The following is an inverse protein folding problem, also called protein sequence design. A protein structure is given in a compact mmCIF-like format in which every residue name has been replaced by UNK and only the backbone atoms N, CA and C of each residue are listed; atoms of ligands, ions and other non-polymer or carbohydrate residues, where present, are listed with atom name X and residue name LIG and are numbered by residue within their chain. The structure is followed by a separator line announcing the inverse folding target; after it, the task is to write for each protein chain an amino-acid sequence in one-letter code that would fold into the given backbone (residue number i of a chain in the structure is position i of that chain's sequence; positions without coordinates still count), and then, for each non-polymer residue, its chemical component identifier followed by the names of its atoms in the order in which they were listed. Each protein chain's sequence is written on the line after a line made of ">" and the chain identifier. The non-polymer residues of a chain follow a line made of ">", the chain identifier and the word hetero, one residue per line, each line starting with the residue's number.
data_IF_353495759758
#
_entry.id   IF_353495759758
#
_cell.length_a   1.000
_cell.length_b   1.000
_cell.length_c   1.000
_cell.angle_alpha   90.00
_cell.angle_beta   90.00
_cell.angle_gamma   90.00
#
_symmetry.space_group_name_H-M   'P 1'
#
loop_
_entity.id
_entity.type
_entity.pdbx_description
1 polymer ?
#
# COMPACT_ATOMS: atom_id res chain seq x y z
N UNK A 1 22.68 -36.07 0.66
CA UNK A 1 21.48 -35.98 0.61
C UNK A 1 20.79 -35.01 1.02
N UNK A 2 20.31 -34.60 -0.24
CA UNK A 2 19.50 -33.23 -0.53
C UNK A 2 18.38 -33.01 0.48
N UNK A 3 17.93 -32.14 1.68
CA UNK A 3 16.80 -31.25 2.36
C UNK A 3 16.56 -30.36 1.68
N UNK A 4 16.12 -30.31 0.47
CA UNK A 4 15.54 -28.97 0.17
C UNK A 4 13.91 -29.21 -0.10
N UNK A 5 14.03 -28.82 1.28
CA UNK A 5 11.78 -29.02 1.57
C UNK A 5 11.62 -27.28 1.66
N UNK A 6 11.05 -27.55 0.46
CA UNK A 6 9.89 -26.74 -0.48
C UNK A 6 9.39 -25.63 0.67
N UNK A 7 9.58 -24.39 0.92
CA UNK A 7 8.37 -23.69 1.35
C UNK A 7 7.67 -23.20 0.57
N UNK A 8 6.06 -23.93 1.15
CA UNK A 8 5.02 -24.07 0.14
C UNK A 8 4.37 -22.56 0.81
N UNK A 9 4.43 -21.44 0.29
CA UNK A 9 3.85 -20.65 0.27
C UNK A 9 2.30 -20.44 1.18
N UNK A 10 2.14 -20.65 2.46
CA UNK A 10 0.89 -20.08 2.99
C UNK A 10 0.07 -19.77 2.29
N UNK A 11 0.17 -18.83 1.85
CA UNK A 11 -0.23 -18.02 1.04
C UNK A 11 -1.39 -18.38 0.00
N UNK A 12 -1.53 -19.57 -0.69
CA UNK A 12 -2.08 -19.88 -2.03
C UNK A 12 -3.23 -20.86 -1.11
N UNK A 13 -3.18 -21.10 0.36
CA UNK A 13 -4.28 -22.27 0.87
C UNK A 13 -5.68 -20.83 1.43
N UNK A 14 -5.15 -19.62 1.53
CA UNK A 14 -5.68 -18.86 1.92
C UNK A 14 -6.89 -17.82 0.40
N UNK A 15 -6.29 -18.51 -0.62
CA UNK A 15 -7.60 -17.88 -1.76
C UNK A 15 -8.33 -18.96 -1.89
N UNK A 16 -8.26 -19.80 -1.64
CA UNK A 16 -8.64 -21.29 -1.74
C UNK A 16 -9.95 -21.70 -1.28
N UNK A 17 -10.14 -20.88 -0.34
CA UNK A 17 -11.24 -21.24 0.37
C UNK A 17 -11.99 -19.68 0.25
N UNK A 18 -13.68 -19.62 -0.02
CA UNK A 18 -14.71 -18.70 -0.77
C UNK A 18 -14.47 -17.37 -1.41
N UNK A 19 -15.69 -17.64 -2.33
CA UNK A 19 -15.94 -16.74 -3.50
C UNK A 19 -16.25 -15.32 -2.92
N UNK A 20 -15.86 -15.27 -1.35
CA UNK A 20 -16.17 -14.11 -0.58
C UNK A 20 -14.92 -13.63 -0.01
N UNK A 21 -13.81 -13.01 -0.75
CA UNK A 21 -12.80 -12.58 -0.25
C UNK A 21 -13.25 -11.14 -0.16
N UNK A 22 -13.71 -10.81 0.90
CA UNK A 22 -13.91 -8.97 1.20
C UNK A 22 -12.89 -8.04 0.70
N UNK A 23 -14.15 -6.86 0.36
CA UNK A 23 -12.60 -5.99 0.01
C UNK A 23 -11.79 -5.53 1.32
N UNK A 24 -12.30 -5.61 2.52
CA UNK A 24 -10.99 -5.86 3.50
C UNK A 24 -9.72 -6.45 3.78
N UNK A 25 -9.89 -7.72 3.16
CA UNK A 25 -8.71 -8.49 2.54
C UNK A 25 -8.08 -8.44 2.03
N UNK A 26 -8.54 -7.92 0.59
CA UNK A 26 -7.52 -7.83 -0.47
C UNK A 26 -7.08 -6.46 -0.08
N UNK A 27 -7.99 -5.33 0.44
CA UNK A 27 -6.69 -4.05 1.06
C UNK A 27 -5.70 -4.62 2.04
N UNK A 28 -5.71 -5.33 2.83
CA UNK A 28 -4.60 -6.28 3.63
C UNK A 28 -3.82 -6.44 2.67
N UNK A 29 -4.08 -8.16 2.14
CA UNK A 29 -3.05 -8.08 1.43
C UNK A 29 -2.33 -7.78 0.39
N UNK A 30 -3.11 -6.23 -0.18
CA UNK A 30 -2.25 -5.21 -1.16
C UNK A 30 -1.34 -4.37 -0.34
N UNK A 31 -1.77 -4.32 1.02
CA UNK A 31 -0.36 -3.55 1.58
C UNK A 31 0.63 -4.55 1.67
N UNK A 32 0.40 -5.77 2.30
CA UNK A 32 1.63 -6.53 2.94
C UNK A 32 2.38 -7.02 1.33
N UNK A 33 1.87 -7.02 0.24
CA UNK A 33 2.44 -6.62 -1.18
C UNK A 33 3.18 -5.75 -1.15
N UNK A 34 2.69 -4.60 -1.24
CA UNK A 34 3.03 -3.05 -1.32
C UNK A 34 4.61 -2.96 -0.36
N UNK A 35 4.09 -3.11 0.85
CA UNK A 35 4.79 -3.31 2.17
C UNK A 35 6.45 -3.88 1.72
N UNK A 36 6.18 -5.33 1.14
CA UNK A 36 7.45 -6.34 0.73
C UNK A 36 7.91 -5.82 -0.74
N UNK A 37 7.24 -5.15 -1.56
CA UNK A 37 7.98 -4.32 -2.43
C UNK A 37 8.70 -3.34 -2.50
N UNK A 38 8.23 -2.57 -1.94
CA UNK A 38 9.24 -1.05 -1.31
C UNK A 38 10.19 -1.01 -0.58
N UNK A 39 10.21 -2.60 0.39
CA UNK A 39 11.40 -2.74 1.20
C UNK A 39 12.21 -3.34 0.28
N UNK A 40 11.80 -4.08 -0.83
CA UNK A 40 12.76 -4.81 -1.70
C UNK A 40 13.23 -3.47 -2.22
N UNK A 41 12.88 -2.62 -2.64
CA UNK A 41 13.18 -1.34 -3.71
C UNK A 41 14.50 -0.74 -2.84
N UNK A 42 14.35 -1.28 -1.08
CA UNK A 42 15.13 -0.49 -0.86
C UNK A 42 14.70 0.73 0.49
N UNK A 43 13.69 0.85 0.47
CA UNK A 43 12.92 1.99 1.31
C UNK A 43 12.99 1.23 2.96
N UNK A 44 13.14 2.06 3.63
CA UNK A 44 13.35 1.73 4.89
C UNK A 44 11.92 2.12 5.80
N UNK A 45 11.17 0.80 6.06
CA UNK A 45 9.64 0.67 6.81
C UNK A 45 9.92 1.94 7.87
N UNK A 46 8.71 2.33 7.90
CA UNK A 46 8.51 3.13 9.67
C UNK A 46 7.45 2.66 10.43
N UNK A 47 5.62 3.36 9.19
CA UNK A 47 4.87 2.51 9.81
C UNK A 47 3.42 2.41 8.90
N UNK A 48 2.48 1.26 9.01
CA UNK A 48 1.28 0.76 8.74
C UNK A 48 0.22 0.92 9.74
N UNK A 49 -0.95 1.90 8.76
CA UNK A 49 -2.09 1.85 8.98
C UNK A 49 -1.91 3.53 10.42
N UNK A 50 -0.72 3.75 9.94
CA UNK A 50 -1.37 4.92 10.70
C UNK A 50 -2.45 5.99 10.69
N UNK A 51 -2.99 6.05 12.25
CA UNK A 51 -4.25 7.77 12.20
C UNK A 51 -3.78 8.51 13.35
N UNK A 52 -4.52 9.43 12.53
CA UNK A 52 -4.64 10.65 13.27
C UNK A 52 -5.04 10.44 14.72
N UNK A 53 -4.21 10.51 16.03
CA UNK A 53 -5.05 10.92 17.46
C UNK A 53 -6.16 11.26 17.76
N UNK A 54 -6.05 12.47 17.21
CA UNK A 54 -7.45 13.32 17.44
C UNK A 54 -8.65 13.14 16.00
N UNK A 55 -8.27 13.14 15.07
CA UNK A 55 -9.48 12.39 13.78
C UNK A 55 -9.18 11.05 12.87
N UNK A 56 -9.60 10.01 13.71
CA UNK A 56 -9.27 8.66 12.88
C UNK A 56 -9.36 8.33 12.10
N UNK A 57 -10.28 9.03 11.27
CA UNK A 57 -10.50 8.87 9.57
C UNK A 57 -9.25 9.61 8.94
N UNK A 58 -8.36 10.05 9.44
CA UNK A 58 -7.30 10.86 8.77
C UNK A 58 -6.48 9.39 9.09
N UNK A 59 -6.57 8.33 7.81
CA UNK A 59 -5.26 7.26 8.25
C UNK A 59 -3.84 7.27 6.83
N UNK A 60 -3.06 6.68 7.09
CA UNK A 60 -2.05 7.01 5.50
C UNK A 60 -1.58 5.05 6.11
N UNK A 61 -1.94 4.37 5.05
CA UNK A 61 -1.49 3.02 4.56
C UNK A 61 -0.50 2.65 5.14
N UNK A 62 0.94 3.23 4.38
CA UNK A 62 2.02 2.76 4.44
C UNK A 62 3.09 4.29 4.66
N UNK A 63 4.14 4.06 5.51
CA UNK A 63 4.78 5.30 5.42
C UNK A 63 6.53 4.69 5.38
N UNK A 64 7.32 5.12 4.87
CA UNK A 64 8.64 4.83 4.26
C UNK A 64 9.47 6.07 4.69
N UNK A 65 10.94 5.58 4.47
CA UNK A 65 11.68 6.51 3.97
C UNK A 65 12.72 6.16 2.81
N UNK A 66 12.43 6.98 2.09
CA UNK A 66 13.91 6.80 0.52
C UNK A 66 14.76 8.05 0.45
N UNK A 67 16.25 6.88 1.35
CA UNK A 67 17.17 8.16 1.37
C UNK A 67 17.03 8.98 2.43
N UNK A 68 16.84 10.28 2.35
CA UNK A 68 16.12 11.28 3.07
C UNK A 68 14.63 12.10 2.70
N UNK A 69 14.12 11.30 1.93
CA UNK A 69 12.88 11.66 1.78
C UNK A 69 11.79 11.02 2.40
N UNK A 70 11.06 11.82 3.40
CA UNK A 70 9.69 10.74 3.64
C UNK A 70 8.73 10.35 2.49
N UNK A 71 8.00 9.09 2.83
CA UNK A 71 7.22 8.41 1.27
C UNK A 71 5.76 8.17 2.59
N UNK A 72 4.83 8.84 1.86
CA UNK A 72 3.95 8.46 2.24
C UNK A 72 2.88 7.70 0.35
N UNK A 73 2.70 6.50 1.18
CA UNK A 73 2.05 5.82 -0.07
C UNK A 73 0.47 5.16 0.57
N UNK A 74 -0.63 5.55 -0.44
CA UNK A 74 -1.84 4.85 -0.68
C UNK A 74 -1.92 3.29 -1.40
N UNK A 75 -2.12 2.55 -1.28
CA UNK A 75 -2.33 1.67 -1.77
C UNK A 75 -3.50 1.18 -2.28
N UNK A 76 -3.83 0.45 -3.34
CA UNK A 76 -5.05 0.06 -4.16
C UNK A 76 -4.76 -1.28 -4.93
N UNK A 77 -5.41 -2.33 -3.98
CA UNK A 77 -5.58 -3.81 -4.46
C UNK A 77 -6.89 -4.11 -5.01
N UNK A 78 -6.80 -4.62 -6.23
CA UNK A 78 -8.13 -4.47 -7.15
C UNK A 78 -7.97 -5.91 -7.32
N UNK A 79 -9.20 -6.73 -7.68
CA UNK A 79 -9.17 -7.70 -8.80
C UNK A 79 -9.41 -7.63 -10.30
N UNK A 80 -8.27 -7.96 -11.26
CA UNK A 80 -8.06 -7.55 -12.80
C UNK A 80 -9.52 -7.62 -13.37
N UNK A 81 -10.62 -7.36 -12.75
CA UNK A 81 -11.70 -7.43 -14.18
C UNK A 81 -12.09 -6.03 -13.96
N UNK A 82 -11.53 -4.80 -13.93
CA UNK A 82 -11.89 -3.14 -14.37
C UNK A 82 -10.55 -2.58 -15.14
N UNK A 83 -11.25 -1.91 -16.33
CA UNK A 83 -10.35 -1.17 -17.28
C UNK A 83 -9.62 -0.08 -16.45
N UNK A 84 -10.06 0.41 -15.51
CA UNK A 84 -9.73 2.40 -14.91
C UNK A 84 -8.83 1.92 -13.99
N UNK A 85 -7.21 2.53 -14.12
CA UNK A 85 -6.40 2.57 -13.67
C UNK A 85 -6.79 3.62 -12.39
N UNK A 86 -5.74 2.76 -11.50
CA UNK A 86 -5.83 3.08 -10.32
C UNK A 86 -5.83 4.56 -9.54
N UNK A 87 -4.79 5.01 -10.39
CA UNK A 87 -4.49 6.69 -10.28
C UNK A 87 -5.93 7.59 -10.77
N UNK A 88 -6.53 7.11 -11.36
CA UNK A 88 -7.59 8.13 -12.13
C UNK A 88 -8.52 7.77 -11.29
N UNK A 89 -8.73 6.69 -10.58
CA UNK A 89 -10.22 6.31 -9.50
C UNK A 89 -9.86 7.28 -7.90
N UNK A 90 -8.45 8.18 -7.79
CA UNK A 90 -8.52 8.59 -6.65
C UNK A 90 -9.35 9.89 -6.89
N UNK A 91 -10.38 10.21 -6.66
CA UNK A 91 -11.09 11.62 -6.77
C UNK A 91 -11.00 12.70 -5.63
N UNK A 92 -11.14 13.83 -6.28
CA UNK A 92 -10.97 14.94 -5.41
C UNK A 92 -10.86 15.31 -3.65
N UNK A 93 -11.90 14.58 -3.49
CA UNK A 93 -12.34 14.14 -1.72
C UNK A 93 -11.89 13.28 -1.44
N UNK A 94 -10.88 12.26 -2.15
CA UNK A 94 -9.58 11.66 -1.41
C UNK A 94 -8.27 12.45 -1.13
N UNK A 95 -8.43 12.70 -2.34
CA UNK A 95 -6.78 13.47 -2.04
C UNK A 95 -6.47 14.54 -1.11
N UNK A 96 -7.95 15.31 -1.05
CA UNK A 96 -8.00 16.11 0.05
C UNK A 96 -7.81 15.39 1.43
N UNK A 97 -8.26 14.20 1.80
CA UNK A 97 -8.34 13.26 3.07
C UNK A 97 -7.16 12.98 3.31
N UNK A 98 -5.86 12.49 2.29
CA UNK A 98 -5.13 12.53 1.96
C UNK A 98 -3.72 13.44 2.60
N UNK A 99 -3.76 14.27 1.87
CA UNK A 99 -3.08 15.62 2.09
C UNK A 99 -3.10 16.19 3.67
N UNK A 100 -4.73 15.93 4.15
CA UNK A 100 -4.87 16.35 5.67
C UNK A 100 -3.98 15.45 6.76
N UNK A 101 -4.27 13.78 6.07
CA UNK A 101 -3.63 13.27 6.91
C UNK A 101 -1.97 12.96 6.76
N UNK A 102 -1.32 13.40 5.78
CA UNK A 102 -0.03 13.93 5.59
C UNK A 102 0.60 15.47 7.06
N UNK A 103 -0.06 16.38 6.58
CA UNK A 103 -0.20 17.35 7.37
C UNK A 103 -0.22 17.03 8.81
N UNK A 104 -1.50 15.65 9.08
CA UNK A 104 -1.23 15.75 10.61
C UNK A 104 -0.26 14.81 11.18
N UNK A 105 0.27 13.97 10.54
CA UNK A 105 1.22 13.16 10.82
C UNK A 105 2.76 14.31 11.15
N UNK A 106 2.85 14.69 10.14
CA UNK A 106 3.97 15.97 10.18
C UNK A 106 3.94 16.51 11.40
N UNK A 107 3.04 17.01 12.15
CA UNK A 107 2.56 17.20 13.00
C UNK A 107 2.96 16.73 14.27
N UNK A 108 1.98 15.36 14.32
CA UNK A 108 2.04 14.58 15.47
C UNK A 108 3.73 13.58 15.36
N UNK A 109 4.38 13.86 14.24
CA UNK A 109 5.53 13.07 14.14
C UNK A 109 6.70 14.05 15.36
N UNK A 110 7.45 13.66 16.28
CA UNK A 110 8.56 14.05 16.56
C UNK A 110 9.94 14.62 16.33
N UNK A 111 9.73 13.34 14.84
CA UNK A 111 10.98 14.12 14.02
C UNK A 111 10.58 15.19 13.03
N UNK A 112 11.74 15.38 12.62
CA UNK A 112 11.42 16.80 10.94
C UNK A 112 11.68 15.85 10.15
N UNK A 113 10.97 16.13 9.15
CA UNK A 113 11.02 15.89 7.34
C UNK A 113 11.02 16.91 6.70
N UNK A 114 12.60 17.45 6.84
CA UNK A 114 12.53 18.58 5.13
C UNK A 114 11.45 18.02 3.92
N UNK A 115 11.71 17.08 3.81
CA UNK A 115 11.20 16.64 2.50
C UNK A 115 10.33 15.46 2.12
N UNK A 116 9.34 15.36 2.04
CA UNK A 116 8.48 13.91 1.94
C UNK A 116 7.70 14.21 0.50
N UNK A 117 7.20 13.16 0.04
CA UNK A 117 6.11 12.98 -1.31
C UNK A 117 4.95 12.31 -0.94
N UNK A 118 4.26 11.72 -2.30
CA UNK A 118 3.12 11.03 -1.84
C UNK A 118 3.57 9.78 -3.35
N UNK A 119 3.15 8.56 -2.88
CA UNK A 119 3.22 7.40 -3.89
C UNK A 119 2.19 6.91 -4.14
N UNK A 120 1.79 6.40 -5.00
CA UNK A 120 0.71 4.95 -5.03
C UNK A 120 0.85 4.01 -5.50
N UNK A 121 0.96 3.09 -4.92
CA UNK A 121 0.95 1.25 -5.25
C UNK A 121 -0.25 1.14 -6.01
N UNK A 122 -0.49 0.39 -6.77
CA UNK A 122 -1.16 -0.12 -7.29
C UNK A 122 -1.13 -1.91 -7.45
N UNK A 123 -2.01 -2.88 -7.02
CA UNK A 123 -2.08 -4.12 -7.42
C UNK A 123 -2.93 -4.43 -7.87
N UNK A 124 -2.57 -5.43 -8.97
CA UNK A 124 -3.81 -6.08 -9.79
C UNK A 124 -3.23 -7.32 -9.03
N UNK A 125 -4.71 -7.88 -8.58
CA UNK A 125 -4.80 -9.03 -7.87
C UNK A 125 -5.89 -9.84 -8.97
N UNK A 126 -4.49 -11.23 -9.85
CA UNK A 126 -5.60 -11.80 -10.64
C UNK A 126 -6.31 -12.72 -10.01
N UNK A 127 -7.52 -13.20 -10.83
CA UNK A 127 -8.74 -14.03 -10.57
C UNK A 127 -8.65 -14.95 -10.51
N UNK A 128 -7.31 -15.56 -11.70
CA UNK A 128 -6.52 -16.44 -12.23
C UNK A 128 -5.58 -16.76 -11.18
N UNK A 129 -5.99 -17.97 -10.17
CA UNK A 129 -4.99 -18.47 -9.13
C UNK A 129 -3.25 -18.54 -9.49
N UNK A 130 -3.12 -19.09 -10.74
CA UNK A 130 -1.86 -19.35 -11.90
C UNK A 130 -1.17 -18.15 -11.84
N UNK A 131 -1.59 -16.80 -12.20
CA UNK A 131 -1.21 -15.81 -11.71
C UNK A 131 -0.47 -14.85 -10.94
N UNK A 132 0.31 -14.46 -11.02
CA UNK A 132 0.77 -13.72 -9.92
C UNK A 132 0.17 -11.94 -10.43
N UNK A 133 0.24 -11.56 -8.89
CA UNK A 133 -0.15 -10.87 -8.66
C UNK A 133 0.62 -9.38 -9.32
N UNK A 134 0.22 -8.54 -10.29
CA UNK A 134 0.99 -7.18 -10.78
C UNK A 134 0.90 -5.81 -10.05
N UNK A 135 2.16 -5.20 -9.76
CA UNK A 135 2.70 -4.00 -9.20
C UNK A 135 3.32 -2.84 -10.08
N UNK A 136 2.17 -1.96 -9.92
CA UNK A 136 2.70 -0.70 -10.35
C UNK A 136 2.55 0.46 -9.02
N UNK A 137 4.04 0.89 -9.34
CA UNK A 137 4.40 2.32 -8.13
C UNK A 137 4.45 3.19 -8.94
N UNK A 138 3.64 4.43 -8.46
CA UNK A 138 3.12 5.97 -9.35
C UNK A 138 4.31 6.86 -8.06
N UNK A 139 5.53 6.58 -8.73
CA UNK A 139 6.50 8.33 -7.43
C UNK A 139 5.77 9.84 -7.61
N UNK A 140 5.58 10.22 -6.25
CA UNK A 140 6.13 11.76 -6.68
C UNK A 140 4.69 12.22 -7.23
N UNK A 141 2.87 11.59 -6.87
CA UNK A 141 2.22 12.25 -7.18
C UNK A 141 2.21 13.94 -6.86
N UNK A 142 1.32 14.64 -7.89
CA UNK A 142 1.09 15.93 -7.07
C UNK A 142 -0.17 15.99 -6.37
N UNK A 143 0.00 16.74 -5.20
CA UNK A 143 -1.26 16.54 -4.37
C UNK A 143 -1.42 17.79 -3.63
N UNK A 144 -0.08 18.87 -3.95
CA UNK A 144 -0.20 20.18 -3.51
C UNK A 144 -0.57 21.03 -4.01
#
# INVERSE_FOLDING_TARGET
>A
MNLFRQGRCVFTNLFQRNHLITNDLKGRFGEKLAKKYLSKKGYSFLEQNWRCKKNRRLEIDLIFKDKDVLVFVEVRARSTKGLVNGYDSINRKKLNTLKRSFIAFLRESPNQFPNYRFDIVEIDLPTDKNLKPSIHHHENIAIF
#
